data_IF_781250072413
#
_entry.id   IF_781250072413
#
_cell.length_a   1.000
_cell.length_b   1.000
_cell.length_c   1.000
_cell.angle_alpha   90.00
_cell.angle_beta   90.00
_cell.angle_gamma   90.00
#
_symmetry.space_group_name_H-M   'P 1'
#
loop_
_entity.id
_entity.type
_entity.pdbx_description
1 polymer ?
#
# COMPACT_ATOMS: atom_id res chain seq x y z
N UNK A 1 22.89 20.78 -26.86
CA UNK A 1 22.27 20.83 -25.49
C UNK A 1 20.81 20.33 -24.96
N UNK A 2 20.51 18.95 -24.69
CA UNK A 2 19.47 18.53 -24.44
C UNK A 2 18.98 18.54 -22.90
N UNK A 3 18.07 19.41 -22.94
CA UNK A 3 17.53 19.56 -21.46
C UNK A 3 16.90 18.58 -20.62
N UNK A 4 17.42 18.14 -19.21
CA UNK A 4 16.73 17.37 -18.52
C UNK A 4 15.67 17.76 -18.15
N UNK A 5 14.23 16.81 -18.60
CA UNK A 5 13.10 17.12 -18.22
C UNK A 5 12.33 15.69 -17.96
N UNK A 6 11.16 15.64 -17.19
CA UNK A 6 10.10 14.19 -17.16
C UNK A 6 9.65 13.84 -18.87
N UNK A 7 9.49 13.02 -18.88
CA UNK A 7 8.59 12.45 -19.95
C UNK A 7 7.71 11.65 -19.14
N UNK A 8 6.32 11.62 -20.13
CA UNK A 8 4.99 10.43 -19.82
C UNK A 8 5.63 9.22 -20.44
N UNK A 9 5.92 8.44 -19.25
CA UNK A 9 5.90 6.74 -19.75
C UNK A 9 5.11 6.12 -19.69
N UNK A 10 3.88 5.52 -19.23
CA UNK A 10 3.02 4.88 -19.03
C UNK A 10 1.69 6.07 -17.92
N UNK A 11 0.22 5.67 -18.78
CA UNK A 11 -0.82 5.70 -18.01
C UNK A 11 -1.19 4.82 -17.21
N UNK A 12 -1.36 4.69 -15.41
CA UNK A 12 -1.79 3.47 -15.02
C UNK A 12 -3.60 4.13 -14.64
N UNK A 13 -4.29 2.50 -14.64
CA UNK A 13 -5.50 2.99 -13.91
C UNK A 13 -5.49 3.13 -12.45
N UNK A 14 -6.14 3.63 -11.93
CA UNK A 14 -6.38 3.65 -10.08
C UNK A 14 -7.49 4.22 -9.48
N UNK A 15 -8.12 3.55 -8.30
CA UNK A 15 -9.05 4.36 -7.82
C UNK A 15 -9.09 4.78 -6.76
N UNK A 16 -8.81 6.50 -6.87
CA UNK A 16 -9.02 7.44 -5.96
C UNK A 16 -7.24 7.01 -5.15
N UNK A 17 -6.41 6.95 -6.12
CA UNK A 17 -5.13 6.13 -5.24
C UNK A 17 -4.52 7.12 -4.06
N UNK A 18 -3.69 6.98 -2.95
CA UNK A 18 -3.29 7.44 -1.93
C UNK A 18 -2.27 7.64 -1.95
N UNK A 19 -1.09 6.36 -2.29
CA UNK A 19 0.07 6.42 -2.45
C UNK A 19 0.46 5.18 -3.50
N UNK A 20 1.79 5.43 -3.64
CA UNK A 20 3.04 4.48 -4.79
C UNK A 20 3.84 4.11 -3.80
N UNK A 21 4.07 3.43 -3.25
CA UNK A 21 5.54 2.52 -3.24
C UNK A 21 6.37 1.51 -4.31
N UNK A 22 7.20 2.29 -4.36
CA UNK A 22 8.12 1.73 -5.03
C UNK A 22 9.55 0.84 -4.48
N UNK A 23 9.34 -0.58 -5.09
CA UNK A 23 10.58 -1.40 -4.49
C UNK A 23 11.30 -2.10 -5.88
N UNK A 24 12.30 -3.15 -4.78
CA UNK A 24 13.22 -4.13 -5.86
C UNK A 24 12.58 -4.98 -4.98
N UNK A 25 12.94 -6.62 -5.78
CA UNK A 25 12.94 -8.05 -5.04
C UNK A 25 13.71 -8.83 -6.21
N UNK A 26 15.11 -8.91 -5.94
CA UNK A 26 16.00 -9.46 -6.63
C UNK A 26 15.99 -8.74 -7.69
N UNK A 27 16.17 -9.07 -8.89
CA UNK A 27 16.10 -8.07 -10.34
C UNK A 27 15.43 -7.42 -10.62
N UNK A 28 14.32 -7.63 -10.25
CA UNK A 28 12.81 -6.87 -10.32
C UNK A 28 12.26 -5.75 -9.76
N UNK A 29 11.74 -4.76 -10.77
CA UNK A 29 11.39 -3.68 -10.13
C UNK A 29 9.82 -3.48 -10.00
N UNK A 30 9.15 -3.15 -8.87
CA UNK A 30 7.75 -3.07 -8.72
C UNK A 30 7.25 -1.59 -8.27
N UNK A 31 6.25 -1.52 -8.58
CA UNK A 31 4.98 -0.27 -7.92
C UNK A 31 4.10 -1.08 -7.14
N UNK A 32 3.36 -0.52 -6.10
CA UNK A 32 2.46 -0.92 -5.49
C UNK A 32 1.51 0.34 -5.22
N UNK A 33 0.37 -0.03 -5.85
CA UNK A 33 -0.75 1.11 -5.20
C UNK A 33 -1.60 1.07 -4.21
N UNK A 34 -1.80 2.42 -3.68
CA UNK A 34 -2.79 1.65 -2.74
C UNK A 34 -4.36 2.49 -3.31
N UNK A 35 -5.09 1.89 -3.37
CA UNK A 35 -6.58 2.19 -3.96
C UNK A 35 -7.19 2.51 -2.69
N UNK A 36 -8.02 3.49 -2.44
CA UNK A 36 -8.91 3.86 -1.53
C UNK A 36 -10.02 3.33 -1.92
N UNK A 37 -10.72 4.17 -2.76
CA UNK A 37 -12.41 3.85 -2.94
C UNK A 37 -12.98 3.76 -4.52
N UNK A 38 -13.43 2.75 -5.02
CA UNK A 38 -14.19 3.03 -6.20
C UNK A 38 -15.76 3.23 -6.12
N UNK A 39 -15.96 4.31 -7.04
CA UNK A 39 -17.15 5.20 -6.44
C UNK A 39 -17.73 6.00 -5.35
N UNK A 40 -18.59 5.94 -4.63
CA UNK A 40 -19.11 6.90 -3.61
C UNK A 40 -18.74 5.88 -2.41
N UNK A 41 -18.82 5.03 -2.64
CA UNK A 41 -19.13 4.16 -1.09
C UNK A 41 -18.54 2.43 -1.46
N UNK A 42 -17.40 1.99 -2.30
CA UNK A 42 -17.08 1.06 -2.11
C UNK A 42 -15.46 1.04 -1.77
N UNK A 43 -15.14 0.83 -0.49
CA UNK A 43 -14.05 0.96 -0.39
C UNK A 43 -12.98 -0.39 0.33
N UNK A 44 -13.98 -1.47 -0.10
CA UNK A 44 -13.53 -2.84 0.31
C UNK A 44 -13.07 -2.81 -1.56
N UNK A 45 -11.76 -2.90 -2.07
CA UNK A 45 -11.34 -2.91 -3.21
C UNK A 45 -9.66 -3.13 -3.83
N UNK A 46 -9.41 -4.21 -4.64
CA UNK A 46 -8.34 -4.24 -5.00
C UNK A 46 -7.17 -3.24 -5.27
N UNK A 47 -6.25 -2.94 -4.48
CA UNK A 47 -5.18 -2.33 -4.54
C UNK A 47 -3.70 -3.35 -5.50
N UNK A 48 -3.06 -2.85 -6.25
CA UNK A 48 -2.13 -3.29 -7.62
C UNK A 48 -0.86 -3.07 -7.28
N UNK A 49 -0.37 -4.38 -7.29
CA UNK A 49 1.33 -4.48 -7.39
C UNK A 49 1.35 -4.99 -9.26
N UNK A 50 2.25 -4.15 -9.82
CA UNK A 50 2.75 -4.00 -10.69
C UNK A 50 4.15 -4.13 -10.93
N UNK A 51 4.63 -5.02 -12.12
CA UNK A 51 6.50 -5.35 -12.34
C UNK A 51 6.87 -4.44 -13.54
N UNK A 52 7.73 -4.47 -13.71
CA UNK A 52 8.21 -3.56 -14.81
C UNK A 52 8.41 -4.85 -15.45
N UNK A 53 8.48 -4.54 -17.01
CA UNK A 53 8.59 -5.18 -18.27
C UNK A 53 9.79 -5.09 -18.99
N UNK A 54 10.81 -5.47 -18.77
CA UNK A 54 12.11 -4.92 -19.67
C UNK A 54 12.34 -4.83 -21.50
N UNK A 55 11.20 -5.61 -21.31
CA UNK A 55 10.99 -6.18 -23.10
C UNK A 55 10.14 -5.04 -23.62
N UNK A 56 9.13 -4.87 -22.91
CA UNK A 56 8.13 -4.07 -23.66
C UNK A 56 8.07 -2.75 -23.01
N UNK A 57 9.05 -2.30 -21.52
CA UNK A 57 9.72 -1.21 -21.16
C UNK A 57 8.71 -0.43 -20.94
N UNK A 58 7.30 -1.12 -20.16
CA UNK A 58 6.42 -0.69 -19.52
C UNK A 58 5.91 -1.18 -18.13
N UNK A 59 4.90 -0.94 -17.05
CA UNK A 59 4.80 -1.79 -15.98
C UNK A 59 3.40 -2.26 -16.42
N UNK A 60 3.46 -3.85 -15.94
CA UNK A 60 2.13 -4.81 -15.60
C UNK A 60 2.02 -5.52 -14.68
N UNK A 61 0.65 -5.27 -14.31
CA UNK A 61 0.09 -6.06 -12.91
C UNK A 61 0.29 -7.59 -13.18
N UNK A 62 0.97 -7.48 -11.92
CA UNK A 62 1.78 -8.47 -11.40
C UNK A 62 1.14 -9.38 -10.48
N UNK A 63 0.20 -8.33 -9.34
CA UNK A 63 -0.78 -8.98 -8.53
C UNK A 63 -1.94 -7.86 -7.90
N UNK A 64 -2.91 -8.65 -7.75
CA UNK A 64 -3.55 -7.62 -6.97
C UNK A 64 -4.12 -8.20 -5.38
N UNK A 65 -4.23 -7.04 -4.34
CA UNK A 65 -4.67 -7.28 -2.85
C UNK A 65 -5.67 -6.79 -2.93
N UNK A 66 -6.20 -7.75 -2.14
CA UNK A 66 -7.97 -6.82 -1.68
C UNK A 66 -7.67 -6.06 -0.27
N UNK A 67 -7.89 -4.30 -0.10
CA UNK A 67 -7.51 -3.75 0.58
C UNK A 67 -8.72 -2.85 1.11
N UNK A 68 -9.04 -2.49 2.10
CA UNK A 68 -9.85 -1.81 2.62
C UNK A 68 -9.41 -0.06 2.62
N UNK A 69 -10.06 0.68 1.99
CA UNK A 69 -9.24 1.92 2.36
C UNK A 69 -7.93 2.68 2.38
N UNK A 70 -7.15 1.70 1.88
CA UNK A 70 -5.85 1.72 1.63
C UNK A 70 -5.40 3.08 1.60
N UNK A 71 -4.08 4.00 2.65
CA UNK A 71 -3.75 5.15 2.49
C UNK A 71 -2.45 4.65 2.08
N UNK A 72 -1.53 3.79 2.64
CA UNK A 72 -0.12 3.74 2.28
C UNK A 72 0.41 2.30 2.50
N UNK A 73 1.52 2.03 1.60
CA UNK A 73 2.00 0.97 1.66
C UNK A 73 3.42 1.03 1.87
N UNK A 74 4.06 0.07 2.82
CA UNK A 74 5.09 0.06 3.16
C UNK A 74 6.37 -0.99 2.85
N UNK A 75 7.46 -0.91 1.99
CA UNK A 75 7.98 -1.99 1.96
C UNK A 75 9.49 -1.95 2.45
N UNK A 76 9.31 -3.63 2.71
CA UNK A 76 10.27 -3.29 3.85
C UNK A 76 11.35 -4.64 3.76
N UNK A 77 12.77 -4.95 4.49
CA UNK A 77 13.38 -6.00 4.47
C UNK A 77 13.49 -6.40 5.69
N UNK A 78 13.80 -7.89 6.42
CA UNK A 78 14.38 -8.47 7.45
C UNK A 78 14.92 -9.76 6.99
N UNK A 79 16.20 -9.84 6.93
CA UNK A 79 17.20 -10.68 6.60
C UNK A 79 16.79 -11.02 4.81
N UNK A 80 16.62 -12.41 4.74
CA UNK A 80 16.59 -13.05 3.71
C UNK A 80 14.88 -12.10 2.91
N UNK A 81 13.91 -12.01 4.17
CA UNK A 81 12.77 -11.82 3.36
C UNK A 81 11.80 -10.59 3.54
N UNK A 82 11.49 -10.30 2.52
CA UNK A 82 10.61 -9.26 1.62
C UNK A 82 9.45 -9.01 2.31
N UNK A 83 9.03 -8.09 3.10
CA UNK A 83 7.91 -7.58 3.17
C UNK A 83 6.79 -6.20 2.53
N UNK A 84 5.49 -6.54 2.80
CA UNK A 84 4.97 -5.45 2.19
C UNK A 84 3.69 -5.15 3.07
N UNK A 85 3.26 -3.92 3.87
CA UNK A 85 2.62 -3.67 4.75
C UNK A 85 1.47 -2.58 3.67
N UNK A 86 -0.20 -2.90 4.08
CA UNK A 86 -0.79 -2.00 3.94
C UNK A 86 -1.50 -0.87 5.27
N UNK A 87 -1.61 -0.03 5.08
CA UNK A 87 -2.37 0.60 6.23
C UNK A 87 -3.97 1.08 5.57
N UNK A 88 -4.30 0.03 6.32
CA UNK A 88 -6.14 -0.08 6.26
C UNK A 88 -6.93 0.79 6.72
N UNK A 89 -7.81 2.22 5.81
CA UNK A 89 -8.23 3.27 7.19
C UNK A 89 -9.50 2.86 6.99
N UNK A 90 -10.73 2.82 6.39
CA UNK A 90 -12.09 2.36 6.05
C UNK A 90 -12.55 1.50 5.21
N UNK A 91 -13.46 0.75 5.65
CA UNK A 91 -13.44 -0.33 4.81
C UNK A 91 -15.03 -0.12 3.98
N UNK A 92 -15.91 1.03 4.48
CA UNK A 92 -16.87 1.37 3.97
C UNK A 92 -18.14 1.63 5.35
N UNK A 93 -17.43 1.15 6.11
CA UNK A 93 -18.61 1.16 7.33
C UNK A 93 -17.94 1.47 8.99
N UNK A 94 -16.68 1.02 8.58
CA UNK A 94 -16.02 1.51 10.41
C UNK A 94 -14.76 1.51 9.85
N UNK A 95 -13.93 2.35 10.66
CA UNK A 95 -12.51 2.45 10.77
C UNK A 95 -11.85 1.72 11.49
N UNK A 96 -12.34 0.46 12.26
CA UNK A 96 -11.66 -0.62 13.26
C UNK A 96 -11.19 -1.77 12.00
N UNK A 97 -10.04 -1.21 10.94
CA UNK A 97 -10.14 -1.98 10.20
C UNK A 97 -8.72 -3.29 10.31
N UNK A 98 -8.29 -4.36 10.01
CA UNK A 98 -7.00 -4.92 9.77
C UNK A 98 -6.01 -4.26 8.68
N UNK A 99 -4.96 -4.26 9.25
CA UNK A 99 -4.17 -3.95 7.92
C UNK A 99 -3.23 -4.89 8.00
N UNK A 100 -2.29 -5.29 6.47
CA UNK A 100 -2.21 -6.86 6.58
C UNK A 100 -0.59 -6.51 6.14
N UNK A 101 0.17 -7.64 7.06
CA UNK A 101 1.90 -7.66 6.33
C UNK A 101 1.76 -9.31 5.46
N UNK A 102 2.04 -8.94 4.29
CA UNK A 102 2.68 -9.53 3.55
C UNK A 102 3.76 -9.98 3.35
N UNK A 103 4.31 -11.34 2.94
CA UNK A 103 5.92 -11.48 2.52
C UNK A 103 5.76 -11.96 1.38
N UNK A 104 6.73 -12.03 0.91
CA UNK A 104 7.58 -12.70 -0.55
C UNK A 104 7.48 -14.09 -0.37
N UNK A 105 6.65 -14.97 -0.91
CA UNK A 105 7.00 -16.45 -1.09
C UNK A 105 6.80 -16.86 -2.63
N UNK A 106 7.68 -17.33 -3.32
CA UNK A 106 7.31 -17.89 -4.51
C UNK A 106 6.86 -17.22 -5.51
N UNK A 107 7.21 -16.02 -5.51
CA UNK A 107 7.46 -15.14 -6.34
C UNK A 107 6.17 -14.24 -7.13
N UNK A 108 5.57 -13.99 -5.36
CA UNK A 108 4.34 -13.44 -4.72
C UNK A 108 3.87 -13.45 -3.66
N UNK A 109 3.12 -11.89 -3.24
CA UNK A 109 2.95 -12.32 -1.65
C UNK A 109 1.89 -12.44 -1.30
N UNK A 110 1.95 -13.27 0.09
CA UNK A 110 0.99 -13.90 0.91
C UNK A 110 1.16 -13.19 2.45
N UNK A 111 -0.04 -13.37 2.55
CA UNK A 111 -0.66 -12.61 4.05
C UNK A 111 0.29 -13.69 5.07
N UNK A 112 1.12 -12.52 5.94
CA UNK A 112 2.24 -13.17 6.80
C UNK A 112 1.47 -12.56 8.25
N UNK A 113 0.90 -11.81 8.58
CA UNK A 113 0.46 -11.28 9.93
C UNK A 113 -1.02 -10.29 9.47
N UNK A 114 -1.65 -10.01 10.69
CA UNK A 114 -3.22 -8.77 10.46
C UNK A 114 -2.87 -8.54 11.90
N UNK A 115 -2.95 -7.20 11.89
CA UNK A 115 -2.78 -6.26 13.07
C UNK A 115 -4.14 -5.45 12.81
N UNK A 116 -4.96 -5.62 14.12
CA UNK A 116 -5.64 -4.51 14.31
C UNK A 116 -5.54 -2.91 14.18
N UNK A 117 -5.88 -2.43 13.40
CA UNK A 117 -5.31 -1.26 13.09
C UNK A 117 -7.07 -0.03 13.58
N UNK A 118 -6.80 1.30 13.36
CA UNK A 118 -7.93 2.41 13.87
C UNK A 118 -7.59 2.93 12.90
N UNK A 119 -7.87 3.27 11.57
CA UNK A 119 -7.88 4.55 10.38
C UNK A 119 -6.67 4.62 10.49
N UNK A 120 -5.98 3.62 9.64
CA UNK A 120 -4.04 3.37 9.62
C UNK A 120 -3.97 4.62 8.18
N UNK A 121 -3.21 5.32 8.49
CA UNK A 121 -3.39 6.31 7.29
C UNK A 121 -1.24 5.97 7.00
N UNK A 122 -0.73 5.24 8.01
CA UNK A 122 0.55 5.39 7.98
C UNK A 122 1.53 4.28 8.06
N UNK A 123 2.67 3.36 7.50
CA UNK A 123 3.05 2.22 8.05
C UNK A 123 5.04 2.41 8.11
N UNK A 124 5.79 2.80 8.73
CA UNK A 124 7.35 2.64 8.55
C UNK A 124 8.03 1.45 9.19
N UNK A 125 9.33 1.08 8.99
CA UNK A 125 9.95 0.53 9.22
C UNK A 125 11.25 1.04 9.61
N UNK A 126 11.77 0.97 11.10
CA UNK A 126 13.51 1.46 11.54
C UNK A 126 14.08 0.43 11.91
N UNK A 127 15.39 0.60 12.06
CA UNK A 127 16.15 -0.18 13.07
C UNK A 127 16.27 0.82 14.11
N UNK A 128 17.05 0.21 15.76
CA UNK A 128 17.98 0.48 16.50
C UNK A 128 18.46 -0.23 17.10
N UNK A 129 19.87 -0.52 16.80
CA UNK A 129 20.94 -1.52 16.89
C UNK A 129 20.43 -2.63 15.78
N UNK A 130 20.42 -4.11 16.40
CA UNK A 130 19.71 -5.11 15.39
C UNK A 130 18.62 -5.66 15.66
N UNK A 131 17.54 -4.61 15.97
CA UNK A 131 16.14 -4.78 16.38
C UNK A 131 15.34 -3.93 15.08
N UNK A 132 14.83 -4.96 15.03
CA UNK A 132 13.24 -4.24 13.69
C UNK A 132 11.85 -3.48 14.45
N UNK A 133 11.49 -2.70 13.83
CA UNK A 133 10.66 -1.98 14.74
C UNK A 133 9.77 -1.50 13.37
N UNK A 134 9.10 -1.60 13.81
CA UNK A 134 7.75 -1.38 12.58
C UNK A 134 6.58 -0.46 12.85
N UNK A 135 6.11 0.86 12.98
CA UNK A 135 5.08 1.08 13.62
C UNK A 135 4.33 1.91 12.72
N UNK A 136 3.17 2.33 13.27
CA UNK A 136 1.61 2.98 12.55
C UNK A 136 1.05 3.90 12.83
N UNK A 137 0.93 4.89 12.36
CA UNK A 137 0.24 5.81 12.16
C UNK A 137 -1.68 5.63 12.29
N UNK A 138 -1.99 5.38 13.57
CA UNK A 138 -3.67 5.45 13.50
C UNK A 138 -4.28 6.40 13.69
N UNK A 139 -5.61 6.85 13.09
CA UNK A 139 -6.44 8.19 12.40
C UNK A 139 -7.40 8.01 14.04
N UNK A 140 -7.53 9.50 13.92
CA UNK A 140 -9.15 9.61 14.55
C UNK A 140 -9.89 8.34 14.24
N UNK A 141 -10.64 7.18 15.93
CA UNK A 141 -12.31 6.84 15.50
C UNK A 141 -13.16 8.12 15.34
N UNK A 142 -13.31 7.35 14.06
CA UNK A 142 -14.78 7.82 13.64
C UNK A 142 -16.05 7.18 14.62
N UNK A 143 -16.23 7.20 15.77
CA UNK A 143 -17.33 6.85 16.54
C UNK A 143 -18.41 7.51 15.93
N UNK A 144 -19.41 6.36 15.51
CA UNK A 144 -20.80 6.55 14.58
C UNK A 144 -21.06 7.50 15.98
N UNK A 145 -22.49 8.51 15.51
CA UNK A 145 -23.34 9.09 16.38
C UNK A 145 -23.34 10.67 16.59
N UNK A 146 -22.07 11.43 15.80
CA UNK A 146 -22.42 12.99 16.00
C UNK A 146 -22.43 13.30 14.63
N UNK A 147 -22.96 14.81 14.59
CA UNK A 147 -22.34 15.13 13.21
C UNK A 147 -20.95 15.76 13.25
N UNK A 148 -20.91 15.39 11.73
CA UNK A 148 -19.31 16.27 11.40
C UNK A 148 -18.97 17.70 11.68
N UNK A 149 -18.28 17.50 12.64
CA UNK A 149 -17.89 19.02 13.37
C UNK A 149 -16.55 19.80 12.58
N UNK A 150 -16.65 19.26 10.96
CA UNK A 150 -15.34 20.47 10.08
C UNK A 150 -16.71 21.19 9.08
N UNK A 151 -16.32 22.47 9.98
CA UNK A 151 -16.87 24.29 9.08
C UNK A 151 -15.60 24.17 8.40
#
# INVERSE_FOLDING_TARGET
NRRKRFVHLQTLQTFCARDWEAFNIEQHSYLAVANHRQGDNNHTINSVIYRWNRSIKSFEVHQMLLTSGAYDWEFFTVGPYHFLVVANAFDGVTASVDSIIYVWINGKFQVFQTIKTFCATDWEMFRIGSRVFLVVANGHRLHGNGPSQYT
#
